data_IF_282899545574
#
_entry.id   IF_282899545574
#
_cell.length_a   1.000
_cell.length_b   1.000
_cell.length_c   1.000
_cell.angle_alpha   90.00
_cell.angle_beta   90.00
_cell.angle_gamma   90.00
#
_symmetry.space_group_name_H-M   'P 1'
#
loop_
_entity.id
_entity.type
_entity.pdbx_description
1 polymer ?
#
# COMPACT_ATOMS: atom_id res chain seq x y z
N UNK A 1 37.58 -14.26 5.05
CA UNK A 1 37.05 -15.32 4.68
C UNK A 1 35.78 -15.22 4.79
N UNK A 2 35.18 -15.37 3.94
CA UNK A 2 33.26 -15.88 3.83
C UNK A 2 32.30 -14.69 4.50
N UNK A 3 31.98 -14.04 3.60
CA UNK A 3 30.95 -13.71 2.70
C UNK A 3 29.61 -14.89 3.27
N UNK A 4 28.54 -14.49 4.26
CA UNK A 4 27.44 -14.95 3.64
C UNK A 4 26.05 -13.83 3.87
N UNK A 5 25.83 -13.28 3.21
CA UNK A 5 24.72 -12.52 2.97
C UNK A 5 23.42 -12.76 2.99
N UNK A 6 22.95 -12.75 4.33
CA UNK A 6 21.28 -13.01 4.09
C UNK A 6 20.20 -11.88 4.88
N UNK A 7 20.73 -11.07 3.71
CA UNK A 7 19.50 -10.03 3.63
C UNK A 7 17.90 -10.32 3.36
N UNK A 8 17.32 -10.19 5.02
CA UNK A 8 15.74 -10.62 4.88
C UNK A 8 14.75 -9.70 5.40
N UNK A 9 13.68 -8.39 5.49
CA UNK A 9 12.65 -7.83 5.36
C UNK A 9 12.76 -7.64 7.03
N UNK A 10 12.57 -6.71 7.35
CA UNK A 10 11.10 -6.21 7.64
C UNK A 10 10.20 -5.15 6.84
N UNK A 11 10.87 -4.09 5.87
CA UNK A 11 10.23 -3.73 4.93
C UNK A 11 9.60 -3.64 3.73
N UNK A 12 8.99 -5.01 3.72
CA UNK A 12 8.64 -5.72 2.81
C UNK A 12 6.95 -5.60 2.80
N UNK A 13 6.38 -5.46 3.73
CA UNK A 13 4.88 -4.81 3.73
C UNK A 13 4.59 -3.87 2.99
N UNK A 14 5.44 -3.24 2.90
CA UNK A 14 4.92 -2.13 1.69
C UNK A 14 5.96 -2.25 0.53
N UNK A 15 7.40 -3.04 0.29
CA UNK A 15 8.18 -2.66 -0.23
C UNK A 15 8.21 -4.51 -1.52
N UNK A 16 7.64 -5.44 -0.19
CA UNK A 16 7.64 -6.88 -1.35
C UNK A 16 6.11 -6.96 -1.80
N UNK A 17 5.23 -6.22 -0.99
CA UNK A 17 3.60 -5.91 -1.81
C UNK A 17 4.40 -4.99 -2.90
N UNK A 18 4.81 -4.36 -3.14
CA UNK A 18 5.33 -3.84 -4.32
C UNK A 18 6.45 -4.57 -5.07
N UNK A 19 7.19 -5.22 -4.53
CA UNK A 19 8.21 -6.33 -5.27
C UNK A 19 7.50 -7.59 -5.95
N UNK A 20 5.95 -8.55 -5.38
CA UNK A 20 5.48 -9.28 -5.75
C UNK A 20 4.59 -8.67 -6.68
N UNK A 21 4.45 -7.40 -6.84
CA UNK A 21 3.90 -6.81 -7.89
C UNK A 21 5.14 -6.09 -9.21
N UNK A 22 6.24 -5.74 -8.58
CA UNK A 22 7.27 -6.13 -9.66
C UNK A 22 7.46 -7.12 -10.44
N UNK A 23 7.46 -8.18 -9.81
CA UNK A 23 7.61 -9.44 -10.31
C UNK A 23 6.47 -9.70 -11.45
N UNK A 24 5.29 -9.52 -11.07
CA UNK A 24 4.47 -9.15 -11.77
C UNK A 24 4.62 -8.99 -13.47
N UNK A 25 4.95 -8.01 -13.55
CA UNK A 25 5.02 -6.80 -14.72
C UNK A 25 6.05 -7.12 -15.94
N UNK A 26 6.86 -8.19 -15.65
CA UNK A 26 8.01 -8.36 -16.75
C UNK A 26 7.17 -9.05 -17.89
N UNK A 27 5.92 -9.38 -17.91
CA UNK A 27 5.30 -10.09 -19.17
C UNK A 27 5.02 -9.77 -19.85
N UNK A 28 4.84 -7.90 -20.40
CA UNK A 28 4.40 -7.69 -21.19
C UNK A 28 5.29 -6.74 -22.45
N UNK A 29 6.19 -6.76 -22.32
CA UNK A 29 7.26 -6.19 -22.99
C UNK A 29 7.68 -6.77 -24.03
N UNK A 30 7.71 -8.23 -24.64
CA UNK A 30 8.29 -8.93 -25.58
C UNK A 30 7.14 -9.44 -26.36
N UNK A 31 5.88 -8.42 -26.92
CA UNK A 31 5.49 -8.78 -28.49
C UNK A 31 4.60 -7.19 -28.61
N UNK A 32 5.62 -6.54 -28.70
CA UNK A 32 5.36 -5.21 -30.16
C UNK A 32 6.60 -5.31 -31.19
N UNK A 33 6.83 -6.69 -31.74
CA UNK A 33 7.21 -6.20 -33.09
C UNK A 33 6.93 -6.94 -34.27
N UNK A 34 5.45 -6.73 -34.50
CA UNK A 34 5.09 -6.83 -36.09
C UNK A 34 4.45 -6.01 -36.26
N UNK A 35 4.62 -5.28 -37.57
CA UNK A 35 3.36 -4.66 -38.51
C UNK A 35 3.27 -5.82 -39.16
N UNK A 36 1.53 -5.94 -39.85
CA UNK A 36 1.51 -5.88 -41.08
C UNK A 36 -0.35 -5.39 -41.26
N UNK A 37 -0.42 -3.91 -42.07
CA UNK A 37 -2.00 -4.07 -42.87
C UNK A 37 -3.05 -4.68 -43.19
N UNK A 38 -3.93 -5.24 -42.79
CA UNK A 38 -4.95 -5.65 -43.14
C UNK A 38 -6.21 -4.44 -43.60
N UNK A 39 -6.41 -5.16 -44.92
CA UNK A 39 -7.75 -4.69 -45.61
C UNK A 39 -9.29 -5.62 -45.85
N UNK A 40 -10.33 -5.01 -45.37
CA UNK A 40 -11.05 -5.48 -44.85
C UNK A 40 -12.55 -6.72 -45.77
N UNK A 41 -12.74 -7.62 -45.56
CA UNK A 41 -12.97 -8.91 -46.04
C UNK A 41 -13.06 -10.10 -45.04
N UNK A 42 -14.24 -10.20 -44.70
CA UNK A 42 -14.62 -11.75 -44.00
C UNK A 42 -14.57 -10.90 -42.39
N UNK A 43 -15.71 -10.09 -41.83
CA UNK A 43 -15.85 -8.65 -40.65
C UNK A 43 -15.99 -9.93 -39.39
N UNK A 44 -16.63 -10.87 -39.57
CA UNK A 44 -17.66 -11.53 -38.44
C UNK A 44 -16.85 -11.87 -37.30
N UNK A 45 -15.72 -13.18 -37.78
CA UNK A 45 -14.95 -14.15 -37.21
C UNK A 45 -13.59 -13.72 -36.36
N UNK A 46 -13.03 -12.71 -37.48
CA UNK A 46 -11.79 -11.90 -37.20
C UNK A 46 -12.04 -11.07 -36.08
N UNK A 47 -12.86 -10.12 -35.97
CA UNK A 47 -13.74 -9.22 -34.96
C UNK A 47 -13.76 -9.67 -33.54
N UNK A 48 -14.31 -11.03 -33.90
CA UNK A 48 -14.75 -11.91 -32.29
C UNK A 48 -13.34 -12.07 -32.27
N UNK A 49 -12.64 -12.34 -32.63
CA UNK A 49 -11.14 -13.28 -32.10
C UNK A 49 -10.41 -11.54 -31.56
N UNK A 50 -10.33 -10.72 -32.43
CA UNK A 50 -9.75 -9.57 -31.61
C UNK A 50 -10.50 -8.84 -30.40
N UNK A 51 -11.33 -8.83 -30.35
CA UNK A 51 -12.64 -8.69 -29.20
C UNK A 51 -11.93 -9.37 -28.02
N UNK A 52 -12.00 -11.25 -28.19
CA UNK A 52 -11.40 -12.06 -27.18
C UNK A 52 -10.03 -11.80 -27.07
N UNK A 53 -8.59 -11.08 -27.94
CA UNK A 53 -7.89 -10.53 -27.36
C UNK A 53 -7.80 -9.67 -26.52
N UNK A 54 -8.71 -8.34 -26.98
CA UNK A 54 -8.90 -7.45 -26.37
C UNK A 54 -9.25 -7.36 -24.97
N UNK A 55 -10.25 -8.28 -24.50
CA UNK A 55 -10.53 -8.80 -23.40
C UNK A 55 -9.81 -9.82 -22.90
N UNK A 56 -8.59 -10.76 -22.87
CA UNK A 56 -7.69 -11.02 -22.34
C UNK A 56 -6.24 -9.94 -22.13
N UNK A 57 -6.34 -8.71 -23.03
CA UNK A 57 -5.41 -7.83 -22.35
C UNK A 57 -5.75 -6.65 -21.47
N UNK A 58 -6.96 -6.92 -20.93
CA UNK A 58 -7.73 -6.14 -19.82
C UNK A 58 -7.50 -6.88 -18.47
N UNK A 59 -7.02 -7.82 -18.44
CA UNK A 59 -7.23 -8.56 -17.16
C UNK A 59 -6.02 -8.59 -16.02
N UNK A 60 -5.32 -7.49 -16.86
CA UNK A 60 -3.70 -7.97 -15.87
C UNK A 60 -2.80 -6.45 -15.68
N UNK A 61 -3.67 -5.24 -14.84
CA UNK A 61 -3.08 -4.66 -14.24
C UNK A 61 -2.54 -5.00 -12.70
N UNK A 62 -1.65 -4.65 -11.96
CA UNK A 62 -1.24 -5.30 -10.86
C UNK A 62 -1.74 -4.59 -9.89
N UNK A 63 -3.48 -4.32 -9.49
CA UNK A 63 -4.17 -3.55 -8.60
C UNK A 63 -3.91 -4.20 -7.17
N UNK A 64 -3.57 -2.90 -5.97
CA UNK A 64 -4.06 -3.12 -5.16
C UNK A 64 -4.31 -1.99 -4.35
N UNK A 65 -5.21 -2.02 -3.23
CA UNK A 65 -5.43 -0.89 -2.51
C UNK A 65 -4.68 -1.27 -0.68
N UNK A 66 -4.36 0.21 -0.42
CA UNK A 66 -3.67 0.20 0.93
C UNK A 66 -4.21 0.71 1.37
N UNK A 67 -5.26 0.84 2.91
CA UNK A 67 -6.21 1.01 3.52
C UNK A 67 -5.25 1.40 4.38
N UNK A 68 -5.36 3.06 5.02
CA UNK A 68 -4.99 3.28 6.38
C UNK A 68 -6.86 3.73 6.84
N UNK A 69 -6.77 3.24 8.10
CA UNK A 69 -8.35 3.43 8.93
C UNK A 69 -7.65 3.77 10.35
N UNK A 70 -7.80 5.26 10.83
CA UNK A 70 -7.91 5.73 11.93
C UNK A 70 -9.27 5.86 12.68
N UNK A 71 -9.72 5.72 13.81
CA UNK A 71 -10.89 6.32 14.61
C UNK A 71 -10.16 6.70 15.85
N UNK A 72 -10.07 8.19 15.73
CA UNK A 72 -10.00 8.65 16.73
C UNK A 72 -10.67 8.96 17.75
N UNK A 73 -10.72 8.86 19.01
CA UNK A 73 -11.20 9.80 20.20
C UNK A 73 -10.61 10.93 20.52
N UNK A 74 -11.43 11.82 21.58
CA UNK A 74 -11.53 13.21 21.55
C UNK A 74 -10.20 13.46 22.73
N UNK A 75 -9.84 12.23 23.33
CA UNK A 75 -8.50 12.02 24.24
C UNK A 75 -7.75 11.43 23.62
N UNK A 76 -7.39 11.63 22.28
CA UNK A 76 -6.32 11.41 21.44
C UNK A 76 -5.97 9.94 21.65
N UNK A 77 -6.74 8.84 22.28
CA UNK A 77 -6.82 7.85 22.34
C UNK A 77 -7.47 7.20 20.46
N UNK A 78 -7.75 5.90 20.90
CA UNK A 78 -8.06 5.30 19.19
C UNK A 78 -7.45 3.95 18.49
N UNK A 79 -8.16 3.78 17.41
CA UNK A 79 -7.86 2.43 16.68
C UNK A 79 -7.16 2.56 15.78
N UNK A 80 -6.08 2.07 14.90
CA UNK A 80 -5.93 2.01 13.78
C UNK A 80 -5.60 0.45 13.00
N UNK A 81 -6.07 0.64 11.74
CA UNK A 81 -6.07 -0.08 10.85
C UNK A 81 -5.15 -0.11 9.58
N UNK A 82 -4.39 -1.11 9.37
CA UNK A 82 -3.68 -0.93 8.28
C UNK A 82 -4.05 -2.23 7.74
N UNK A 83 -4.55 -2.07 5.83
CA UNK A 83 -4.94 -3.01 5.10
C UNK A 83 -4.11 -3.30 3.93
N UNK A 84 -3.92 -4.39 3.45
CA UNK A 84 -3.21 -4.40 2.50
C UNK A 84 -3.93 -5.34 1.57
N UNK A 85 -4.97 -5.18 0.42
CA UNK A 85 -5.41 -6.04 -0.16
C UNK A 85 -5.08 -5.81 -1.71
N UNK A 86 -4.88 -7.07 -2.36
CA UNK A 86 -4.38 -7.83 -2.91
C UNK A 86 -4.96 -8.38 -3.51
N UNK A 87 -6.35 -8.61 -3.01
CA UNK A 87 -7.40 -9.38 -4.09
C UNK A 87 -7.77 -9.26 -5.71
N UNK A 88 -7.57 -8.27 -6.06
CA UNK A 88 -7.50 -7.63 -7.18
C UNK A 88 -6.73 -8.45 -8.27
N UNK A 89 -5.07 -8.48 -7.61
CA UNK A 89 -3.83 -9.16 -8.20
C UNK A 89 -3.91 -10.82 -8.01
N UNK A 90 -5.05 -11.31 -7.27
CA UNK A 90 -4.81 -12.65 -6.70
C UNK A 90 -4.47 -13.64 -7.55
N UNK A 91 -4.60 -13.81 -8.61
CA UNK A 91 -4.39 -15.03 -10.14
C UNK A 91 -2.60 -14.79 -9.46
N UNK A 92 -2.01 -13.73 -9.83
CA UNK A 92 -0.49 -13.05 -10.29
C UNK A 92 -0.11 -13.26 -9.29
N UNK A 93 -0.10 -12.56 -8.11
CA UNK A 93 0.03 -13.14 -7.00
C UNK A 93 -0.04 -14.32 -6.63
N UNK A 94 -0.46 -15.28 -6.61
CA UNK A 94 -0.50 -16.78 -6.49
C UNK A 94 0.72 -17.83 -7.76
N UNK A 95 0.87 -17.12 -9.05
CA UNK A 95 1.75 -17.66 -9.97
C UNK A 95 3.27 -16.91 -9.12
N UNK A 96 3.28 -15.99 -8.75
CA UNK A 96 4.84 -15.34 -8.31
C UNK A 96 4.82 -16.23 -7.40
N UNK A 97 3.91 -16.72 -6.43
CA UNK A 97 4.61 -17.56 -5.02
C UNK A 97 4.48 -18.77 -5.55
N UNK A 98 4.65 -19.13 -6.25
CA UNK A 98 5.53 -20.47 -6.78
C UNK A 98 6.39 -20.59 -7.55
N UNK A 99 7.50 -19.43 -7.58
CA UNK A 99 8.62 -19.04 -8.65
C UNK A 99 9.69 -19.09 -7.34
N UNK A 100 10.78 -19.63 -7.57
CA UNK A 100 11.55 -18.82 -6.55
C UNK A 100 12.38 -18.28 -6.49
N UNK A 101 12.27 -17.07 -7.55
CA UNK A 101 13.07 -16.02 -7.97
C UNK A 101 12.51 -15.50 -9.18
N UNK A 102 12.06 -13.75 -9.06
CA UNK A 102 11.73 -12.78 -10.07
C UNK A 102 12.71 -12.22 -10.48
N UNK A 103 13.34 -12.01 -11.63
CA UNK A 103 14.39 -10.87 -11.91
C UNK A 103 15.91 -11.24 -11.38
N UNK A 104 16.24 -12.61 -10.63
CA UNK A 104 17.25 -12.14 -9.67
C UNK A 104 16.89 -12.06 -7.91
N UNK A 105 15.77 -11.55 -8.17
CA UNK A 105 15.09 -11.39 -6.81
C UNK A 105 14.78 -12.92 -6.07
N UNK A 106 14.90 -13.28 -5.11
CA UNK A 106 14.34 -14.32 -4.60
C UNK A 106 12.73 -14.22 -4.24
N UNK A 107 11.90 -15.05 -4.62
CA UNK A 107 10.24 -14.66 -4.07
C UNK A 107 10.21 -15.48 -2.31
N UNK A 108 9.91 -14.33 -1.77
CA UNK A 108 9.72 -14.85 -0.03
C UNK A 108 8.81 -16.34 -0.26
N UNK A 109 9.02 -16.99 0.95
CA UNK A 109 8.09 -18.02 1.16
C UNK A 109 6.97 -17.90 1.79
N UNK A 110 5.91 -18.22 2.06
CA UNK A 110 5.00 -17.78 2.90
C UNK A 110 5.30 -17.67 4.62
N UNK A 111 6.16 -18.68 5.13
CA UNK A 111 6.57 -18.76 6.38
C UNK A 111 7.54 -17.85 6.58
N UNK A 112 8.34 -16.85 5.34
CA UNK A 112 9.07 -15.53 5.66
C UNK A 112 8.17 -15.19 5.88
N UNK A 113 7.19 -14.71 5.29
CA UNK A 113 5.94 -13.66 5.39
C UNK A 113 5.75 -13.72 6.98
N UNK A 114 4.91 -14.46 7.18
CA UNK A 114 4.57 -15.09 8.57
C UNK A 114 5.28 -14.61 9.59
N UNK A 115 6.83 -15.07 9.76
CA UNK A 115 8.05 -14.79 10.60
C UNK A 115 8.02 -13.59 10.46
N UNK A 116 7.72 -12.90 9.65
CA UNK A 116 8.03 -10.96 9.95
C UNK A 116 6.69 -10.48 10.04
N UNK A 117 5.22 -10.91 9.91
CA UNK A 117 4.29 -10.56 10.55
C UNK A 117 4.01 -10.88 11.76
N UNK A 118 5.05 -11.75 12.43
CA UNK A 118 4.97 -12.33 13.68
C UNK A 118 6.04 -11.56 14.47
N UNK A 119 7.22 -10.93 13.51
CA UNK A 119 8.43 -10.44 13.87
C UNK A 119 7.38 -8.71 14.69
N UNK A 120 6.83 -8.21 13.62
CA UNK A 120 6.29 -7.16 13.39
C UNK A 120 5.13 -6.74 14.68
N UNK A 121 4.61 -7.84 15.03
CA UNK A 121 3.25 -8.43 16.21
C UNK A 121 3.76 -7.96 17.42
N UNK A 122 5.22 -8.55 17.98
CA UNK A 122 5.57 -8.81 18.83
C UNK A 122 6.40 -7.24 19.03
N UNK A 123 7.06 -6.27 17.92
CA UNK A 123 7.67 -5.15 17.95
C UNK A 123 6.24 -4.40 18.40
N UNK A 124 5.25 -4.15 18.02
CA UNK A 124 4.00 -3.54 18.12
C UNK A 124 3.57 -3.32 19.45
N UNK A 125 3.56 -4.78 20.20
CA UNK A 125 2.85 -5.45 21.52
C UNK A 125 3.77 -5.18 22.84
N UNK A 126 4.95 -5.02 21.67
CA UNK A 126 6.31 -4.18 22.89
C UNK A 126 6.37 -2.56 23.32
N UNK A 127 5.48 -2.29 22.30
CA UNK A 127 5.23 -0.54 22.42
C UNK A 127 4.18 0.07 23.44
N UNK A 128 4.95 0.55 24.60
CA UNK A 128 3.92 1.51 25.31
C UNK A 128 3.03 2.36 25.05
N UNK A 129 1.78 2.36 25.33
CA UNK A 129 0.74 2.96 24.90
C UNK A 129 -0.06 2.34 23.62
N UNK A 130 0.51 0.88 22.81
CA UNK A 130 -0.42 0.42 22.15
C UNK A 130 -0.38 -0.91 22.75
N UNK A 131 -2.13 -1.51 22.14
CA UNK A 131 -2.51 -2.71 22.65
C UNK A 131 -3.30 -3.43 21.38
N UNK A 132 -3.96 -4.44 21.72
CA UNK A 132 -5.03 -4.72 21.10
C UNK A 132 -4.10 -5.34 19.51
N UNK A 133 -3.33 -5.24 19.58
CA UNK A 133 -2.10 -5.90 17.86
C UNK A 133 -2.71 -7.33 17.58
N UNK A 134 -3.36 -7.46 16.50
CA UNK A 134 -3.66 -8.03 16.05
C UNK A 134 -3.36 -8.06 13.94
N UNK A 135 -2.81 -9.58 13.99
CA UNK A 135 -2.78 -9.75 11.90
C UNK A 135 -3.36 -10.44 11.91
N UNK A 136 -4.21 -10.61 10.81
CA UNK A 136 -5.36 -11.29 9.79
C UNK A 136 -4.51 -11.26 8.60
N UNK A 137 -4.16 -13.02 8.41
CA UNK A 137 -3.58 -12.89 6.89
C UNK A 137 -4.90 -13.88 6.29
N UNK A 138 -5.06 -13.28 5.05
CA UNK A 138 -6.32 -14.20 4.38
C UNK A 138 -5.62 -14.72 2.71
N UNK A 139 -4.89 -15.59 2.71
CA UNK A 139 -3.77 -16.37 2.10
C UNK A 139 -4.72 -16.75 0.58
N UNK A 140 -6.12 -17.39 0.82
CA UNK A 140 -6.96 -17.09 -0.31
C UNK A 140 -7.24 -16.27 -1.27
N UNK A 141 -6.88 -15.12 -0.53
CA UNK A 141 -7.74 -13.66 -1.14
C UNK A 141 -6.55 -12.91 -0.97
N UNK A 142 -5.47 -12.93 -0.61
CA UNK A 142 -4.04 -11.97 -0.21
C UNK A 142 -4.42 -10.60 0.38
N UNK A 143 -5.60 -10.54 1.15
CA UNK A 143 -5.73 -9.56 1.95
C UNK A 143 -5.17 -9.78 3.64
N UNK A 144 -4.21 -8.87 3.96
CA UNK A 144 -3.48 -8.76 5.22
C UNK A 144 -3.84 -7.34 5.59
N UNK A 145 -4.34 -7.97 7.17
CA UNK A 145 -4.25 -6.31 7.65
C UNK A 145 -3.74 -6.65 9.19
N UNK A 146 -3.25 -5.90 9.52
CA UNK A 146 -2.98 -4.94 10.94
C UNK A 146 -4.04 -4.58 11.72
N UNK A 147 -4.56 -4.54 12.80
CA UNK A 147 -5.09 -3.36 14.02
C UNK A 147 -4.53 -3.31 15.00
N UNK A 148 -4.67 -2.01 15.75
CA UNK A 148 -4.12 -2.16 17.20
C UNK A 148 -5.13 -1.10 17.72
N UNK A 149 -4.76 -0.89 18.83
CA UNK A 149 -5.39 0.17 19.32
C UNK A 149 -4.39 1.18 20.17
N UNK A 150 -4.14 2.41 20.33
CA UNK A 150 -3.21 3.58 20.82
C UNK A 150 -3.77 4.10 21.85
N UNK A 151 -3.28 4.58 22.96
CA UNK A 151 -3.52 5.76 24.43
C UNK A 151 -3.41 7.15 23.61
N UNK A 152 -2.44 7.43 22.62
CA UNK A 152 -2.66 8.68 22.71
C UNK A 152 -1.82 8.57 20.96
N UNK A 153 -2.41 9.16 20.15
CA UNK A 153 -1.49 9.96 18.71
C UNK A 153 0.05 10.08 18.87
N UNK A 154 0.44 10.55 19.71
CA UNK A 154 2.08 10.47 19.74
C UNK A 154 2.67 8.79 19.88
N UNK A 155 2.11 7.78 20.96
CA UNK A 155 2.22 6.78 21.08
C UNK A 155 2.20 5.56 19.88
N UNK A 156 0.85 6.27 18.84
CA UNK A 156 0.91 5.66 17.73
C UNK A 156 1.76 5.95 16.61
N UNK A 157 2.29 7.11 16.51
CA UNK A 157 3.86 7.39 15.80
C UNK A 157 4.54 7.11 16.11
N UNK A 158 5.09 6.93 17.85
CA UNK A 158 6.17 6.36 18.06
C UNK A 158 6.61 4.80 17.91
N UNK A 159 5.65 3.74 18.48
CA UNK A 159 5.39 2.01 17.88
C UNK A 159 5.59 2.46 15.84
N UNK A 160 4.74 3.48 15.47
CA UNK A 160 5.19 3.02 13.52
C UNK A 160 6.42 3.42 13.96
N UNK A 161 7.26 4.69 13.97
CA UNK A 161 8.47 4.82 13.92
C UNK A 161 9.62 4.15 14.30
N UNK A 162 9.57 2.98 15.63
CA UNK A 162 10.58 2.46 16.17
C UNK A 162 10.08 0.88 15.19
N UNK A 163 9.03 0.30 15.19
CA UNK A 163 9.05 -0.57 13.99
C UNK A 163 9.76 -0.21 12.57
N UNK A 164 9.47 1.03 11.93
CA UNK A 164 10.25 1.36 10.89
C UNK A 164 11.60 1.50 10.86
N UNK A 165 12.13 1.76 12.46
CA UNK A 165 13.14 2.23 12.38
C UNK A 165 14.22 0.80 12.32
N UNK A 166 13.55 0.08 12.73
CA UNK A 166 14.42 -1.77 12.52
C UNK A 166 14.67 -1.91 10.82
N UNK A 167 13.75 -1.59 9.63
CA UNK A 167 14.31 -1.18 8.54
C UNK A 167 15.11 -0.71 8.19
N UNK A 168 16.46 -1.04 7.92
CA UNK A 168 17.58 -0.43 7.52
C UNK A 168 17.41 0.50 6.12
N UNK A 169 16.58 -0.25 5.24
CA UNK A 169 15.67 0.74 3.93
C UNK A 169 14.68 1.82 3.99
N UNK A 170 13.62 1.47 5.29
CA UNK A 170 12.53 2.01 5.81
C UNK A 170 13.21 3.61 7.17
N UNK A 171 14.15 2.92 7.67
CA UNK A 171 14.66 4.44 8.94
C UNK A 171 14.11 5.80 8.26
N UNK A 172 14.52 5.89 7.19
CA UNK A 172 14.61 7.30 6.34
C UNK A 172 13.11 7.57 6.06
N UNK A 173 12.41 6.55 5.74
CA UNK A 173 10.96 7.12 6.13
C UNK A 173 10.17 7.19 7.51
N UNK A 174 10.66 7.30 8.48
CA UNK A 174 9.78 7.33 9.53
C UNK A 174 9.62 8.91 10.14
N UNK A 175 8.50 9.04 10.27
CA UNK A 175 8.13 10.38 10.37
C UNK A 175 6.90 10.30 11.26
N UNK A 176 6.17 11.43 11.79
CA UNK A 176 5.44 11.56 12.83
C UNK A 176 4.37 12.29 11.47
N UNK A 177 3.48 10.74 11.04
CA UNK A 177 2.27 10.60 10.52
C UNK A 177 1.46 11.26 10.63
N UNK A 178 0.70 11.67 12.18
CA UNK A 178 0.08 12.00 13.00
C UNK A 178 -0.18 12.92 13.51
N UNK A 179 -1.06 14.09 14.01
CA UNK A 179 -0.70 14.99 15.24
C UNK A 179 -2.41 14.92 15.83
N UNK A 180 -2.31 14.95 16.87
CA UNK A 180 -3.79 15.58 17.33
C UNK A 180 -3.62 16.72 18.67
N UNK A 181 -3.93 17.86 19.08
CA UNK A 181 -4.52 18.51 19.68
C UNK A 181 -5.26 19.79 19.16
N UNK A 182 -5.95 20.24 20.86
CA UNK A 182 -6.90 21.18 20.59
C UNK A 182 -8.03 20.77 19.42
N UNK A 183 -8.20 19.68 19.53
CA UNK A 183 -9.74 19.58 19.06
C UNK A 183 -9.31 19.39 17.12
N UNK A 184 -7.90 19.68 16.98
CA UNK A 184 -7.25 19.25 15.19
C UNK A 184 -6.47 18.32 15.26
N UNK A 185 -7.04 16.97 13.80
CA UNK A 185 -6.41 16.45 14.03
C UNK A 185 -5.58 16.02 12.78
N UNK A 186 -4.27 16.42 12.10
CA UNK A 186 -3.85 16.21 11.30
C UNK A 186 -2.93 14.98 10.78
N UNK A 187 -3.60 14.73 9.33
CA UNK A 187 -2.36 13.84 8.56
C UNK A 187 -1.25 14.56 7.87
N UNK A 188 -0.05 14.84 8.66
CA UNK A 188 1.42 14.98 8.70
C UNK A 188 1.77 14.69 7.29
N UNK A 189 2.23 15.66 6.40
CA UNK A 189 2.75 15.23 5.20
C UNK A 189 3.95 15.73 5.60
N UNK A 190 4.92 15.27 5.68
CA UNK A 190 6.77 15.19 5.07
C UNK A 190 7.34 14.51 3.42
N UNK A 191 7.61 15.92 2.88
CA UNK A 191 8.44 15.67 2.01
C UNK A 191 9.34 14.75 1.45
N UNK A 192 8.48 13.16 0.96
CA UNK A 192 9.70 11.86 1.19
C UNK A 192 11.04 12.18 -0.05
N UNK A 193 11.78 12.01 -0.62
CA UNK A 193 12.49 11.55 -1.66
C UNK A 193 12.32 10.50 -1.87
N UNK A 194 11.46 10.47 -3.21
CA UNK A 194 11.12 9.16 -3.76
C UNK A 194 12.14 9.36 -5.23
N UNK A 195 13.54 9.94 -5.24
CA UNK A 195 14.00 10.39 -6.73
C UNK A 195 14.80 8.77 -6.55
N UNK A 196 15.09 7.69 -5.32
CA UNK A 196 15.37 6.52 -5.25
C UNK A 196 14.70 5.54 -6.11
N UNK A 197 13.42 6.02 -6.38
CA UNK A 197 12.75 4.77 -7.14
C UNK A 197 12.89 5.11 -8.72
N UNK A 198 13.38 6.48 -9.13
CA UNK A 198 14.09 6.65 -10.13
C UNK A 198 15.12 5.74 -10.50
N UNK A 199 15.65 5.12 -9.51
CA UNK A 199 16.93 4.43 -9.76
C UNK A 199 16.69 2.32 -9.73
N UNK A 200 15.17 2.69 -10.06
CA UNK A 200 14.73 1.11 -9.59
C UNK A 200 14.91 0.83 -11.46
N UNK A 201 15.54 -0.03 -11.91
CA UNK A 201 15.58 -0.24 -13.61
C UNK A 201 14.22 -0.88 -14.15
N UNK A 202 13.38 -0.96 -13.31
CA UNK A 202 12.03 -1.69 -13.45
C UNK A 202 11.11 0.02 -13.42
N UNK A 203 10.04 -0.11 -14.61
CA UNK A 203 9.14 0.86 -14.90
C UNK A 203 8.34 1.04 -13.94
N UNK A 204 9.04 1.51 -12.19
CA UNK A 204 7.83 1.27 -10.99
C UNK A 204 6.37 1.97 -11.08
N UNK A 205 6.18 2.77 -11.76
CA UNK A 205 5.23 3.32 -12.58
C UNK A 205 4.02 2.10 -13.07
N UNK A 206 4.34 1.10 -13.51
CA UNK A 206 3.50 -0.11 -14.12
C UNK A 206 3.32 -0.64 -12.69
N UNK A 207 3.94 -1.10 -11.95
CA UNK A 207 3.76 -1.67 -10.25
C UNK A 207 2.44 -0.87 -10.11
N UNK A 208 2.65 0.03 -9.80
CA UNK A 208 1.67 1.15 -9.58
C UNK A 208 0.68 1.80 -9.87
N UNK A 209 0.23 1.01 -11.52
CA UNK A 209 -0.57 1.33 -12.54
C UNK A 209 -1.89 0.58 -11.92
N UNK A 210 -2.39 1.33 -11.60
CA UNK A 210 -3.95 0.83 -10.57
C UNK A 210 -3.74 0.75 -8.92
N UNK A 211 -2.87 1.04 -8.20
CA UNK A 211 -2.76 0.68 -7.00
C UNK A 211 -3.38 2.13 -6.53
N UNK A 212 -3.95 2.06 -5.38
CA UNK A 212 -4.75 2.85 -4.59
C UNK A 212 -3.80 3.09 -2.85
N UNK A 213 -3.65 4.78 -2.51
CA UNK A 213 -3.53 4.90 -1.24
C UNK A 213 -5.46 5.08 -0.88
N UNK A 214 -6.01 4.41 0.28
CA UNK A 214 -6.93 4.81 0.76
C UNK A 214 -6.91 5.44 2.11
N UNK A 215 -7.20 6.77 2.43
CA UNK A 215 -7.32 6.78 3.76
C UNK A 215 -8.62 7.21 4.53
N UNK A 216 -8.83 6.83 5.70
CA UNK A 216 -10.48 7.03 6.51
C UNK A 216 -10.00 7.29 8.01
N UNK A 217 -10.46 8.23 8.23
CA UNK A 217 -10.27 8.90 9.47
C UNK A 217 -11.42 9.29 9.57
N UNK A 218 -11.71 8.79 11.20
CA UNK A 218 -13.15 8.69 11.94
C UNK A 218 -12.84 9.45 13.26
N UNK A 219 -14.36 10.44 13.47
CA UNK A 219 -14.01 11.10 14.93
C UNK A 219 -14.95 10.40 15.40
N UNK A 220 -15.06 11.29 16.84
CA UNK A 220 -15.90 11.16 17.80
C UNK A 220 -17.16 12.42 17.52
N UNK A 221 -16.51 13.41 17.46
CA UNK A 221 -17.11 14.89 17.36
C UNK A 221 -17.12 15.28 15.91
N UNK A 222 -18.22 15.46 15.10
CA UNK A 222 -18.28 16.25 13.57
C UNK A 222 -17.07 17.40 13.24
N UNK A 223 -16.88 17.03 12.36
CA UNK A 223 -16.13 17.74 11.52
C UNK A 223 -16.41 18.88 11.41
N UNK A 224 -15.70 20.23 11.70
CA UNK A 224 -16.32 21.59 10.92
C UNK A 224 -15.29 22.24 9.78
N UNK A 225 -14.35 21.75 9.79
CA UNK A 225 -13.99 22.10 8.76
C UNK A 225 -12.38 20.98 8.51
N UNK A 226 -11.67 20.96 6.98
CA UNK A 226 -10.74 20.45 6.61
C UNK A 226 -10.06 21.22 5.68
N UNK A 227 -8.80 20.70 5.56
CA UNK A 227 -7.92 22.13 4.66
C UNK A 227 -7.84 21.47 3.46
N UNK A 228 -7.91 19.84 3.30
CA UNK A 228 -7.88 18.95 2.05
C UNK A 228 -8.87 18.87 1.13
N UNK A 229 -9.48 19.78 -0.08
CA UNK A 229 -10.54 19.50 -0.97
C UNK A 229 -10.82 17.88 -1.24
N UNK A 230 -9.69 17.51 -1.53
CA UNK A 230 -9.89 16.03 -1.76
C UNK A 230 -10.58 14.82 -1.01
N UNK A 231 -10.27 15.58 0.14
CA UNK A 231 -10.85 14.53 1.17
C UNK A 231 -12.60 14.21 1.27
N UNK A 232 -13.13 13.38 0.93
CA UNK A 232 -14.61 13.58 1.06
C UNK A 232 -15.28 13.68 2.17
N UNK A 233 -16.24 14.34 2.87
CA UNK A 233 -16.91 14.46 3.73
C UNK A 233 -17.92 13.04 3.90
N UNK A 234 -17.92 12.59 4.77
CA UNK A 234 -19.09 11.54 5.44
C UNK A 234 -20.61 12.56 5.55
N UNK A 235 -21.32 11.47 5.24
CA UNK A 235 -22.83 12.58 5.61
C UNK A 235 -23.29 12.67 7.08
N UNK A 236 -23.01 11.96 7.48
CA UNK A 236 -22.90 12.26 9.05
C UNK A 236 -21.81 13.28 9.65
N UNK A 237 -20.34 13.58 8.87
CA UNK A 237 -20.01 15.05 9.28
C UNK A 237 -18.90 14.09 10.11
N UNK A 238 -18.45 13.04 10.61
CA UNK A 238 -17.89 12.34 11.26
C UNK A 238 -16.63 11.50 11.07
N UNK A 239 -16.77 11.47 9.57
CA UNK A 239 -15.35 11.01 8.95
C UNK A 239 -15.21 11.36 7.30
N UNK A 240 -13.55 11.48 7.07
CA UNK A 240 -13.57 12.07 6.17
C UNK A 240 -12.93 10.76 5.56
N UNK A 241 -12.53 10.74 4.19
CA UNK A 241 -11.79 9.55 3.29
C UNK A 241 -11.29 10.53 2.51
N UNK A 242 -9.84 10.07 1.80
CA UNK A 242 -8.87 10.36 1.08
C UNK A 242 -8.54 8.91 -0.10
N UNK A 243 -8.61 9.63 -1.03
CA UNK A 243 -8.50 8.19 -2.26
C UNK A 243 -7.50 8.46 -3.17
N UNK A 244 -6.41 8.34 -3.83
CA UNK A 244 -5.34 8.46 -4.71
C UNK A 244 -4.63 6.77 -5.40
N UNK A 245 -4.20 7.48 -6.76
CA UNK A 245 -3.27 6.43 -7.16
C UNK A 245 -2.16 6.77 -6.49
N UNK A 246 -1.39 6.11 -6.57
CA UNK A 246 -0.02 5.80 -6.39
C UNK A 246 0.96 6.61 -7.22
N UNK A 247 0.61 6.76 -7.79
CA UNK A 247 1.24 7.52 -9.30
C UNK A 247 0.95 8.59 -9.23
N UNK A 248 -0.45 9.28 -8.49
CA UNK A 248 -0.59 10.87 -8.55
C UNK A 248 0.70 11.39 -7.01
N UNK A 249 0.57 10.23 -6.28
CA UNK A 249 1.03 10.75 -4.99
C UNK A 249 2.82 10.72 -5.49
N UNK A 250 3.04 9.53 -6.18
CA UNK A 250 4.57 10.27 -6.81
C UNK A 250 5.19 11.15 -7.38
N UNK A 251 4.07 11.75 -8.56
CA UNK A 251 4.56 12.47 -9.35
C UNK A 251 3.48 13.84 -8.73
N UNK A 252 3.51 13.95 -7.31
CA UNK A 252 3.03 15.17 -6.53
C UNK A 252 2.22 15.72 -6.69
N UNK A 253 0.89 15.14 -7.74
CA UNK A 253 -0.14 15.87 -8.31
C UNK A 253 -1.72 15.86 -7.09
N UNK A 254 -1.29 15.37 -5.95
CA UNK A 254 -2.00 15.21 -4.85
C UNK A 254 -1.48 15.06 -3.82
N UNK A 255 -1.74 15.68 -2.45
CA UNK A 255 -1.28 15.07 -1.34
C UNK A 255 -1.95 14.47 -0.26
N UNK A 256 -0.97 13.83 0.56
CA UNK A 256 -1.93 13.29 1.89
C UNK A 256 -2.25 14.17 2.79
N UNK A 257 -1.49 15.28 2.76
CA UNK A 257 -1.62 16.54 4.16
C UNK A 257 -2.91 16.66 4.07
N UNK A 258 -3.76 16.77 5.26
CA UNK A 258 -4.87 17.21 5.82
C UNK A 258 -4.92 17.86 7.20
N UNK A 259 -5.51 18.63 7.72
CA UNK A 259 -5.93 19.18 8.80
C UNK A 259 -7.26 19.29 9.15
N UNK A 260 -7.95 18.88 10.17
CA UNK A 260 -9.60 18.42 10.77
C UNK A 260 -9.72 19.54 11.65
N UNK A 261 -10.51 20.65 11.89
CA UNK A 261 -10.67 20.27 12.77
C UNK A 261 -12.21 19.88 13.32
N UNK A 262 -12.39 19.49 14.74
CA UNK A 262 -13.42 19.02 15.22
C UNK A 262 -14.29 20.05 15.80
N UNK A 263 -15.19 19.77 16.27
CA UNK A 263 -16.05 20.88 17.28
C UNK A 263 -15.67 20.85 18.17
#
# INVERSE_FOLDING_TARGET
MSNNSDTSVPMTLYIECFGIILASVKLRNKSKKLKRNLRVSSTCKILKFYLLLAAITAVLSGCFDFVEEIKLHDNGSGAVKYKLNLSKSKTKIGGIMLMDSIRGFPVPSKEKIQKKLSEMKSLLNGQEGISNVKITENWSEYIFQLTMDFEHVNKLNLALKKTLAKEEKAKKYVYDAYSYSESKFSRNYIAQDYNEFSQWKTDVSTVLEGANLILIHRFDEPIVSKENAKYMLSKNSKSVMFRASFLDLKEKKVTLQNTVSLK
#
